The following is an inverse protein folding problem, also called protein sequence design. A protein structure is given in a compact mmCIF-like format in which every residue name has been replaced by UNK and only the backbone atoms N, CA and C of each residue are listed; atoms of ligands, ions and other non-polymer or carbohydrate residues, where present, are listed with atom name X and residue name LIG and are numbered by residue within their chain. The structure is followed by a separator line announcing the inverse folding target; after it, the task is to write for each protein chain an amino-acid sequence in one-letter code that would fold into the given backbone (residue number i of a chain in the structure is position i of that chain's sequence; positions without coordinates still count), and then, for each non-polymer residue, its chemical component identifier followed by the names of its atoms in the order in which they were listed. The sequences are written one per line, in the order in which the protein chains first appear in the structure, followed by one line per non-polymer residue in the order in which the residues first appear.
data_IF_154816575094
#
_entry.id   IF_154816575094
#
_cell.length_a   1.000
_cell.length_b   1.000
_cell.length_c   1.000
_cell.angle_alpha   90.00
_cell.angle_beta   90.00
_cell.angle_gamma   90.00
#
_symmetry.space_group_name_H-M   'P 1'
#
loop_
_entity.id
_entity.type
_entity.pdbx_description
1 polymer ?
#
# COMPACT_ATOMS: atom_id res chain seq x y z
N UNK A 1 -8.60 -19.16 -16.79
CA UNK A 1 -7.49 -18.62 -17.22
C UNK A 1 -7.82 -18.15 -18.46
N UNK A 2 -7.81 -16.50 -18.75
CA UNK A 2 -8.04 -15.71 -19.66
C UNK A 2 -7.39 -16.51 -20.73
N UNK A 3 -8.06 -16.62 -22.34
CA UNK A 3 -7.30 -17.35 -22.82
C UNK A 3 -6.08 -16.46 -23.48
N UNK A 4 -6.27 -15.07 -23.20
CA UNK A 4 -5.31 -13.96 -23.93
C UNK A 4 -3.85 -14.21 -22.59
N UNK A 5 -4.18 -14.61 -21.21
CA UNK A 5 -3.07 -14.41 -20.70
C UNK A 5 -2.36 -16.06 -20.71
N UNK A 6 -2.76 -16.87 -21.47
CA UNK A 6 -1.73 -18.33 -21.44
C UNK A 6 -0.79 -18.10 -21.92
N UNK A 7 -0.12 -17.71 -22.92
CA UNK A 7 1.12 -17.69 -23.19
C UNK A 7 1.86 -17.26 -22.10
N UNK A 8 1.72 -15.96 -21.10
CA UNK A 8 2.48 -15.23 -20.13
C UNK A 8 2.58 -16.39 -18.87
N UNK A 9 1.71 -17.24 -18.77
CA UNK A 9 1.74 -18.33 -18.01
C UNK A 9 2.79 -19.54 -18.73
N UNK A 10 2.57 -19.81 -19.55
CA UNK A 10 3.32 -20.74 -20.35
C UNK A 10 5.11 -20.30 -20.02
N UNK A 11 4.79 -19.32 -20.28
CA UNK A 11 6.70 -18.39 -20.50
C UNK A 11 7.06 -18.19 -19.03
N UNK A 12 6.43 -17.75 -18.12
CA UNK A 12 6.84 -17.87 -16.70
C UNK A 12 6.60 -18.77 -15.80
N UNK A 13 5.37 -20.32 -16.28
CA UNK A 13 6.20 -21.30 -15.85
C UNK A 13 7.39 -22.07 -16.26
N UNK A 14 8.20 -21.73 -17.50
CA UNK A 14 9.11 -22.31 -18.60
C UNK A 14 10.11 -22.03 -17.52
N UNK A 15 10.34 -20.18 -17.79
CA UNK A 15 11.42 -19.82 -16.77
C UNK A 15 12.16 -20.37 -15.75
N UNK A 16 10.43 -20.02 -14.47
CA UNK A 16 10.86 -20.34 -13.29
C UNK A 16 10.95 -21.57 -12.14
N UNK A 17 11.06 -22.67 -13.45
CA UNK A 17 11.17 -24.09 -12.93
C UNK A 17 11.48 -24.43 -11.64
N UNK A 18 12.74 -23.64 -11.41
CA UNK A 18 13.33 -24.48 -10.89
C UNK A 18 13.82 -23.56 -9.10
N UNK A 19 12.31 -23.11 -8.76
CA UNK A 19 12.76 -22.08 -7.55
C UNK A 19 13.25 -20.89 -8.16
N UNK A 20 13.62 -20.64 -9.30
CA UNK A 20 14.10 -19.07 -9.83
C UNK A 20 13.07 -17.92 -9.77
N UNK A 21 13.44 -16.90 -9.24
CA UNK A 21 12.85 -15.93 -9.07
C UNK A 21 12.82 -14.72 -9.96
N UNK A 22 12.04 -13.83 -9.77
CA UNK A 22 12.75 -12.37 -10.43
C UNK A 22 12.68 -11.27 -9.65
N UNK A 23 13.91 -11.20 -9.30
CA UNK A 23 14.68 -10.11 -8.53
C UNK A 23 14.05 -8.77 -9.28
N UNK A 24 12.93 -7.63 -7.73
CA UNK A 24 12.75 -6.74 -9.26
C UNK A 24 13.30 -5.67 -7.34
N UNK A 25 14.54 -4.79 -7.96
CA UNK A 25 14.79 -3.44 -7.10
C UNK A 25 13.63 -2.78 -6.81
N UNK A 26 13.68 -2.47 -5.78
CA UNK A 26 12.46 -1.24 -5.21
C UNK A 26 13.63 0.26 -5.12
N UNK A 27 12.73 0.87 -4.96
CA UNK A 27 13.51 2.41 -4.21
C UNK A 27 13.63 2.80 -3.02
N UNK A 28 13.98 3.29 -2.82
CA UNK A 28 14.13 3.72 -1.31
C UNK A 28 13.51 4.84 -0.92
N UNK A 29 12.39 5.19 -1.64
CA UNK A 29 11.49 6.02 -1.50
C UNK A 29 10.33 5.42 -1.58
N UNK A 30 9.87 3.61 -1.58
CA UNK A 30 8.93 3.55 -1.20
C UNK A 30 9.23 2.24 0.38
N UNK A 31 10.57 2.18 0.34
CA UNK A 31 10.22 1.11 1.82
C UNK A 31 11.27 1.63 2.55
N UNK A 32 12.05 3.02 2.40
CA UNK A 32 12.98 3.43 3.62
C UNK A 32 14.15 2.46 3.88
N UNK A 33 14.18 1.50 3.26
CA UNK A 33 15.65 0.62 3.12
C UNK A 33 15.64 -0.17 1.98
N UNK A 34 16.83 -0.66 1.33
CA UNK A 34 17.22 -1.33 -0.01
C UNK A 34 17.33 -2.45 0.61
N UNK A 35 15.70 -3.46 0.16
CA UNK A 35 15.52 -4.70 0.01
C UNK A 35 14.86 -4.69 -1.35
N UNK A 36 15.23 -5.73 -2.40
CA UNK A 36 14.48 -6.20 -3.16
C UNK A 36 13.75 -7.08 -2.93
N UNK A 37 12.54 -7.14 -4.34
CA UNK A 37 10.98 -8.05 -3.57
C UNK A 37 11.36 -9.28 -4.81
N UNK A 38 11.35 -10.40 -4.52
CA UNK A 38 11.21 -11.90 -5.20
C UNK A 38 10.37 -11.81 -6.01
N UNK A 39 9.75 -11.99 -7.46
CA UNK A 39 8.40 -12.40 -7.77
C UNK A 39 8.89 -13.79 -8.23
N UNK A 40 8.06 -14.68 -7.35
CA UNK A 40 7.72 -16.21 -8.04
C UNK A 40 6.61 -16.24 -8.78
N UNK A 41 7.23 -17.83 -9.08
CA UNK A 41 6.19 -18.20 -10.51
C UNK A 41 4.96 -18.06 -10.27
N UNK A 42 4.33 -18.86 -8.48
CA UNK A 42 2.70 -18.19 -7.61
C UNK A 42 2.41 -16.87 -8.18
N UNK A 43 3.28 -15.97 -7.60
CA UNK A 43 3.31 -14.84 -7.77
C UNK A 43 2.39 -14.33 -9.28
N UNK A 44 3.10 -14.73 -10.13
CA UNK A 44 2.40 -14.38 -11.39
C UNK A 44 1.57 -15.22 -11.98
N UNK A 45 1.07 -16.40 -11.77
CA UNK A 45 0.26 -17.57 -11.93
C UNK A 45 -1.00 -17.31 -11.59
N UNK A 46 -1.13 -16.67 -10.20
CA UNK A 46 -2.23 -16.45 -9.58
C UNK A 46 -2.32 -14.88 -10.25
N UNK A 47 -1.40 -13.85 -10.40
CA UNK A 47 -2.13 -12.44 -10.69
C UNK A 47 -2.83 -12.84 -12.59
N UNK A 48 -2.03 -13.66 -13.02
CA UNK A 48 -2.89 -13.58 -14.46
C UNK A 48 -4.36 -14.47 -14.74
N UNK A 49 -4.34 -15.46 -13.72
CA UNK A 49 -5.80 -16.47 -12.70
C UNK A 49 -6.68 -15.76 -11.92
N UNK A 50 -6.40 -14.54 -11.98
CA UNK A 50 -7.35 -13.44 -11.40
C UNK A 50 -7.43 -14.25 -9.96
N UNK A 51 -6.69 -14.68 -9.23
CA UNK A 51 -6.61 -14.63 -7.43
C UNK A 51 -6.03 -13.86 -6.76
N UNK A 52 -6.43 -14.50 -5.41
CA UNK A 52 -5.60 -13.27 -4.31
C UNK A 52 -4.22 -12.72 -4.49
N UNK A 53 -3.62 -11.68 -4.77
CA UNK A 53 -1.92 -11.39 -4.97
C UNK A 53 -1.79 -10.87 -3.37
N UNK A 54 -0.39 -11.09 -4.07
CA UNK A 54 0.35 -11.24 -2.58
C UNK A 54 0.98 -9.70 -3.01
N UNK A 55 1.76 -8.94 -1.46
CA UNK A 55 2.33 -7.64 -1.61
C UNK A 55 3.46 -7.65 -2.32
N UNK A 56 3.81 -8.68 -3.37
CA UNK A 56 4.96 -8.72 -4.27
C UNK A 56 4.08 -7.70 -5.09
N UNK A 57 3.16 -8.65 -5.48
CA UNK A 57 2.68 -7.91 -6.60
C UNK A 57 2.24 -6.39 -6.51
N UNK A 58 1.72 -5.81 -5.59
CA UNK A 58 1.45 -4.87 -5.34
C UNK A 58 3.04 -3.89 -4.63
N UNK A 59 3.34 -4.32 -4.23
CA UNK A 59 4.88 -3.69 -4.25
C UNK A 59 5.30 -3.20 -5.42
N UNK A 60 5.12 -4.39 -6.47
CA UNK A 60 5.92 -4.23 -8.18
C UNK A 60 5.52 -3.59 -8.51
N UNK A 61 4.01 -3.30 -8.33
CA UNK A 61 3.00 -2.23 -9.15
C UNK A 61 3.30 -0.82 -8.34
N UNK A 62 3.52 -0.55 -7.31
CA UNK A 62 3.44 0.83 -6.96
C UNK A 62 5.19 1.05 -7.26
N UNK A 63 6.10 0.09 -7.58
CA UNK A 63 7.18 0.87 -8.27
C UNK A 63 6.96 1.07 -9.60
N UNK A 64 6.39 0.06 -10.56
CA UNK A 64 6.30 0.70 -11.31
C UNK A 64 5.47 2.50 -11.59
N UNK A 65 4.31 2.68 -10.54
CA UNK A 65 3.81 3.91 -10.45
C UNK A 65 4.59 4.68 -10.25
N UNK A 66 5.80 4.62 -9.33
CA UNK A 66 6.39 5.51 -9.01
C UNK A 66 7.34 5.98 -10.10
N UNK A 67 7.69 5.12 -10.99
CA UNK A 67 8.35 5.71 -12.17
C UNK A 67 7.98 6.16 -13.03
N UNK A 68 6.08 6.03 -13.33
CA UNK A 68 5.61 6.69 -14.12
C UNK A 68 5.79 8.05 -13.76
N UNK A 69 5.41 8.62 -12.42
CA UNK A 69 4.95 9.71 -12.05
C UNK A 69 6.59 10.60 -12.01
N UNK A 70 7.39 10.01 -12.04
CA UNK A 70 8.73 10.36 -11.74
C UNK A 70 8.68 10.88 -13.42
N UNK A 71 8.41 10.32 -14.95
CA UNK A 71 8.29 10.24 -16.03
C UNK A 71 7.58 11.44 -16.50
N UNK A 72 6.13 11.31 -15.84
CA UNK A 72 5.14 12.40 -15.86
C UNK A 72 5.26 13.51 -15.42
N UNK A 73 6.32 14.11 -14.15
CA UNK A 73 6.97 15.29 -13.37
C UNK A 73 5.94 14.98 -12.51
N UNK A 74 5.17 13.65 -12.04
CA UNK A 74 4.14 14.26 -10.56
C UNK A 74 4.98 13.64 -9.35
N UNK A 75 6.64 13.40 -9.23
CA UNK A 75 7.18 12.84 -8.13
C UNK A 75 6.58 13.89 -6.75
N UNK A 76 6.45 15.14 -7.42
CA UNK A 76 5.53 16.04 -5.99
C UNK A 76 4.79 15.93 -5.52
N UNK A 77 3.67 15.44 -6.44
CA UNK A 77 2.58 15.06 -5.87
C UNK A 77 2.30 13.96 -5.27
N UNK A 78 2.94 12.82 -6.02
CA UNK A 78 2.37 11.55 -5.33
C UNK A 78 3.53 10.85 -4.66
N UNK A 79 3.68 10.02 -3.81
CA UNK A 79 4.43 8.89 -2.83
C UNK A 79 3.66 7.71 -2.47
N UNK A 80 4.47 6.49 -2.77
CA UNK A 80 4.14 5.53 -2.68
C UNK A 80 4.80 4.83 -1.13
N UNK A 81 3.95 4.00 -0.29
CA UNK A 81 4.25 3.25 0.71
C UNK A 81 4.28 2.41 0.92
N UNK A 82 5.15 1.02 0.81
CA UNK A 82 5.52 -0.33 0.96
C UNK A 82 4.15 -0.65 2.13
N UNK A 83 3.54 -1.50 1.61
CA UNK A 83 2.56 -2.27 2.39
C UNK A 83 3.00 -3.07 3.59
N UNK A 84 4.39 -3.60 3.61
CA UNK A 84 5.39 -4.24 4.51
C UNK A 84 5.73 -3.67 5.85
N UNK A 85 5.52 -1.71 5.44
CA UNK A 85 5.78 -0.70 7.08
C UNK A 85 4.66 -1.06 7.95
N UNK A 86 3.21 -1.20 7.20
CA UNK A 86 2.35 -0.86 7.55
C UNK A 86 1.24 -2.04 7.59
N UNK A 87 1.19 -2.88 7.30
CA UNK A 87 0.46 -4.36 7.35
C UNK A 87 0.71 -4.86 8.36
N UNK A 88 -0.33 -5.71 8.75
CA UNK A 88 0.02 -6.60 10.17
C UNK A 88 0.11 -8.09 9.74
N UNK A 89 1.61 -8.38 10.27
CA UNK A 89 2.20 -9.95 9.63
C UNK A 89 1.07 -10.79 10.02
N UNK A 90 0.52 -11.98 9.23
CA UNK A 90 -0.18 -12.63 9.08
C UNK A 90 -0.21 -13.62 10.73
N UNK A 91 0.87 -13.74 11.39
CA UNK A 91 0.85 -14.40 12.57
C UNK A 91 0.54 -13.29 13.97
N UNK A 92 0.48 -11.91 13.48
CA UNK A 92 0.02 -11.17 14.56
C UNK A 92 -1.16 -11.20 15.00
N UNK A 93 -1.19 -10.73 15.94
CA UNK A 93 -3.02 -9.87 16.42
C UNK A 93 -2.87 -8.67 15.94
N UNK A 94 -4.45 -8.02 16.35
CA UNK A 94 -4.61 -6.58 15.39
C UNK A 94 -3.58 -5.90 16.13
N UNK A 95 -3.07 -5.92 17.35
CA UNK A 95 -2.84 -4.58 18.21
C UNK A 95 -1.14 -4.98 18.11
N UNK A 96 -0.61 -6.40 17.98
CA UNK A 96 0.94 -6.51 18.11
C UNK A 96 1.48 -6.05 16.88
N UNK A 97 3.06 -5.19 17.33
CA UNK A 97 3.63 -4.20 16.55
C UNK A 97 2.88 -3.27 15.46
N UNK A 98 1.35 -2.81 16.34
CA UNK A 98 1.08 -1.53 15.60
C UNK A 98 1.69 -0.34 16.04
N UNK A 99 2.50 -0.52 17.05
CA UNK A 99 3.40 1.06 17.37
C UNK A 99 4.34 0.88 16.15
N UNK A 100 5.48 -0.27 16.42
CA UNK A 100 6.56 -0.26 14.85
C UNK A 100 5.97 -0.34 13.71
N UNK A 101 4.69 -0.24 13.56
CA UNK A 101 4.00 0.04 11.75
C UNK A 101 3.97 1.96 12.01
N UNK A 102 3.54 2.17 13.13
CA UNK A 102 3.03 3.70 13.22
C UNK A 102 4.60 4.72 13.14
N UNK A 103 5.32 3.89 13.55
CA UNK A 103 7.02 4.54 14.09
C UNK A 103 7.27 4.23 12.24
N UNK A 104 7.48 3.11 11.54
CA UNK A 104 7.69 2.51 10.07
C UNK A 104 7.18 4.11 9.65
N UNK A 105 5.68 4.12 9.40
CA UNK A 105 4.79 5.41 8.55
C UNK A 105 5.51 6.91 8.97
N UNK A 106 6.21 7.18 10.13
CA UNK A 106 5.83 8.46 10.62
C UNK A 106 7.48 8.51 10.18
N UNK A 107 8.38 7.49 10.39
CA UNK A 107 9.57 7.11 9.60
C UNK A 107 9.63 7.53 8.19
N UNK A 108 9.03 7.22 7.06
CA UNK A 108 8.88 7.20 5.72
C UNK A 108 8.33 8.74 5.93
N UNK A 109 7.00 9.64 6.73
CA UNK A 109 6.50 10.71 6.53
C UNK A 109 7.40 11.88 6.92
N UNK A 110 8.48 11.30 7.51
CA UNK A 110 9.39 12.73 7.84
C UNK A 110 9.78 13.78 7.57
N UNK A 111 10.42 13.78 6.18
CA UNK A 111 10.25 14.91 5.10
C UNK A 111 9.27 14.80 4.10
N UNK A 112 7.93 14.82 4.52
CA UNK A 112 6.61 14.89 4.32
C UNK A 112 6.54 16.38 3.55
N UNK A 113 6.31 16.36 2.35
CA UNK A 113 5.78 17.89 1.43
C UNK A 113 4.58 18.31 1.18
N UNK A 114 4.36 19.31 1.78
CA UNK A 114 3.04 20.32 1.97
C UNK A 114 2.39 19.68 0.42
N UNK A 115 1.02 19.36 0.35
CA UNK A 115 0.27 19.12 -0.93
C UNK A 115 0.71 17.53 -1.65
N UNK A 116 1.63 17.28 -1.03
CA UNK A 116 2.06 15.86 -1.96
C UNK A 116 0.61 14.93 -1.34
N UNK A 117 0.76 14.07 -1.84
CA UNK A 117 -0.18 12.66 -1.58
C UNK A 117 0.39 11.65 -1.75
N UNK A 118 0.28 10.29 -0.28
CA UNK A 118 0.63 9.27 -0.09
C UNK A 118 0.12 8.50 0.06
N UNK A 119 0.19 7.01 -0.89
CA UNK A 119 -0.40 6.30 -1.53
C UNK A 119 -0.57 4.68 -0.42
N UNK A 120 -0.90 4.49 0.24
CA UNK A 120 -0.46 3.03 1.39
C UNK A 120 -1.37 2.30 1.22
N UNK A 121 -1.25 1.04 0.36
CA UNK A 121 -2.02 -0.29 0.46
C UNK A 121 -1.63 -0.94 1.62
N UNK A 122 -2.79 -1.61 2.25
CA UNK A 122 -2.54 -1.98 3.44
C UNK A 122 -3.36 -3.19 3.05
N UNK A 123 -2.88 -4.69 3.56
CA UNK A 123 -3.47 -5.88 3.78
C UNK A 123 -4.14 -6.07 5.44
N UNK A 124 -5.39 -6.48 5.07
CA UNK A 124 -5.99 -7.00 6.59
C UNK A 124 -6.12 -8.21 6.65
N UNK A 125 -5.34 -9.07 6.39
CA UNK A 125 -5.35 -10.43 6.75
C UNK A 125 -6.08 -11.36 5.24
N UNK A 126 -5.43 -11.00 3.82
CA UNK A 126 -6.47 -11.63 2.37
C UNK A 126 -7.22 -10.41 2.02
N UNK A 127 -7.48 -9.27 2.90
CA UNK A 127 -8.29 -8.12 2.29
C UNK A 127 -7.35 -6.43 2.03
N UNK A 128 -7.27 -6.41 0.88
CA UNK A 128 -6.30 -4.94 0.23
C UNK A 128 -7.29 -4.10 0.41
N UNK A 129 -6.84 -2.80 0.90
CA UNK A 129 -7.69 -1.75 0.90
C UNK A 129 -6.67 -0.20 0.53
N UNK A 130 -6.79 0.62 0.41
CA UNK A 130 -5.66 1.84 0.11
C UNK A 130 -6.13 3.21 0.99
N UNK A 131 -5.11 3.49 1.48
CA UNK A 131 -5.46 4.95 1.75
C UNK A 131 -4.54 5.53 1.16
N UNK A 132 -5.06 7.35 1.29
CA UNK A 132 -3.74 8.05 0.61
C UNK A 132 -4.27 9.40 1.27
N UNK A 133 -2.94 9.34 1.83
CA UNK A 133 -2.21 10.12 3.15
C UNK A 133 -2.75 11.79 2.67
N UNK A 134 -2.84 12.51 3.68
CA UNK A 134 -2.25 14.35 3.15
C UNK A 134 -2.07 14.54 4.71
N UNK A 135 -0.70 14.50 4.91
CA UNK A 135 -0.57 14.76 6.41
C UNK A 135 -0.25 15.84 7.12
N UNK A 136 -0.43 17.14 6.32
CA UNK A 136 -0.47 18.41 6.39
C UNK A 136 -1.84 18.60 6.44
N UNK A 137 -2.79 17.97 5.80
CA UNK A 137 -4.18 18.41 6.04
C UNK A 137 -4.70 17.73 7.17
N UNK A 138 -4.28 16.51 7.94
CA UNK A 138 -4.96 15.55 8.64
C UNK A 138 -6.07 14.68 8.12
N UNK A 139 -5.80 14.37 6.79
CA UNK A 139 -6.64 13.68 6.48
C UNK A 139 -6.28 12.38 5.38
N UNK A 140 -6.90 11.55 5.37
CA UNK A 140 -6.66 10.04 5.49
C UNK A 140 -8.02 9.77 4.49
N UNK A 141 -7.92 9.64 2.91
CA UNK A 141 -8.95 9.13 2.05
C UNK A 141 -8.93 7.29 2.10
N UNK A 142 -9.92 6.79 2.73
CA UNK A 142 -9.83 5.43 2.47
C UNK A 142 -11.03 5.01 1.58
N UNK A 143 -10.04 3.73 0.95
CA UNK A 143 -10.65 3.22 -0.30
C UNK A 143 -10.78 1.32 0.05
N UNK A 144 -11.98 1.10 0.34
CA UNK A 144 -12.28 -0.51 0.20
C UNK A 144 -13.46 -1.13 -0.54
N UNK A 145 -12.69 -2.20 -1.27
CA UNK A 145 -13.41 -2.67 -2.45
C UNK A 145 -14.51 -3.69 -1.42
N UNK A 146 -14.68 -4.00 -0.62
CA UNK A 146 -15.70 -4.83 -0.05
C UNK A 146 -17.11 -3.50 0.83
N UNK A 147 -16.70 -2.25 0.56
CA UNK A 147 -17.35 -0.78 1.34
C UNK A 147 -17.64 -1.68 2.88
N UNK A 148 -16.98 -2.22 3.46
CA UNK A 148 -17.52 -2.65 4.80
C UNK A 148 -17.06 -1.05 5.62
N UNK A 149 -17.45 -1.99 7.09
CA UNK A 149 -17.52 -0.26 8.05
C UNK A 149 -15.87 -0.29 8.03
N UNK A 150 -15.48 0.65 7.93
CA UNK A 150 -13.68 1.14 8.13
C UNK A 150 -13.67 0.47 9.72
N UNK A 151 -12.63 -0.57 9.77
CA UNK A 151 -12.44 -1.43 10.68
C UNK A 151 -11.31 -0.61 11.68
N UNK A 152 -11.27 -0.66 12.94
CA UNK A 152 -10.69 0.41 14.57
C UNK A 152 -9.10 0.20 13.77
N UNK A 153 -8.73 -0.88 13.40
CA UNK A 153 -7.01 -1.11 13.35
C UNK A 153 -6.28 0.02 12.55
N UNK A 154 -7.00 -0.14 11.39
CA UNK A 154 -6.46 0.73 10.41
C UNK A 154 -6.47 2.61 11.05
N UNK A 155 -7.78 2.80 11.57
CA UNK A 155 -7.86 4.08 12.13
C UNK A 155 -7.25 4.37 13.01
N UNK A 156 -6.86 3.28 13.94
CA UNK A 156 -6.15 3.28 15.18
C UNK A 156 -4.85 3.62 14.65
N UNK A 157 -3.94 2.95 13.69
CA UNK A 157 -3.06 3.06 13.23
C UNK A 157 -2.61 4.49 12.69
N UNK A 158 -3.37 4.78 11.84
CA UNK A 158 -3.44 6.38 11.04
C UNK A 158 -3.75 7.24 12.13
N UNK A 159 -4.11 7.67 13.12
CA UNK A 159 -4.14 8.24 14.31
C UNK A 159 -3.15 8.32 14.91
N UNK A 160 -2.64 7.10 15.31
CA UNK A 160 -1.37 7.29 16.04
C UNK A 160 -0.08 7.63 14.86
N UNK A 161 -0.11 7.57 14.17
CA UNK A 161 1.12 7.53 13.35
C UNK A 161 1.38 9.44 12.98
N UNK A 162 -0.02 10.26 12.11
CA UNK A 162 0.03 10.94 12.33
C UNK A 162 -0.35 11.74 13.38
N UNK A 163 -0.63 11.90 14.58
CA UNK A 163 -0.79 12.23 15.61
C UNK A 163 0.54 12.90 16.32
N UNK A 164 1.65 11.71 15.71
CA UNK A 164 3.55 12.11 16.37
C UNK A 164 3.50 12.66 15.44
N UNK A 165 3.44 12.23 14.01
CA UNK A 165 4.35 12.97 12.77
C UNK A 165 3.84 14.16 13.16
N UNK A 166 2.53 14.94 13.20
CA UNK A 166 2.50 16.29 13.40
C UNK A 166 3.14 17.37 14.57
N UNK A 167 3.07 16.23 16.25
CA UNK A 167 3.71 16.48 17.01
C UNK A 167 5.90 16.69 16.88
N UNK A 168 6.13 15.95 15.48
CA UNK A 168 7.59 15.84 15.31
C UNK A 168 7.70 17.09 14.45
N UNK A 169 7.14 17.13 13.68
CA UNK A 169 6.61 18.42 12.08
C UNK A 169 6.74 19.76 13.20
N UNK A 170 6.91 19.89 13.85
CA UNK A 170 6.57 20.96 14.84
C UNK A 170 5.42 22.27 14.32
N UNK A 171 4.35 21.67 13.92
CA UNK A 171 3.17 22.19 13.69
C UNK A 171 2.19 22.58 14.52
N UNK A 172 2.78 22.97 15.87
CA UNK A 172 2.26 23.96 17.32
C UNK A 172 1.16 23.12 18.10
N UNK A 173 1.16 21.74 17.94
CA UNK A 173 0.48 20.73 18.91
C UNK A 173 0.62 20.54 20.56
N UNK A 174 -0.34 20.99 21.02
CA UNK A 174 0.17 20.65 22.81
C UNK A 174 -0.29 19.55 23.23
N UNK A 175 -0.98 18.39 22.92
CA UNK A 175 -1.15 17.41 23.65
C UNK A 175 -1.74 16.42 22.54
N UNK A 176 -1.42 14.85 22.32
CA UNK A 176 -1.76 13.67 21.98
C UNK A 176 -3.11 13.33 21.81
N UNK A 177 -3.73 13.63 22.93
CA UNK A 177 -5.25 13.08 22.92
C UNK A 177 -6.17 14.01 22.51
N UNK A 178 -6.04 15.31 21.93
CA UNK A 178 -6.99 15.94 21.19
C UNK A 178 -7.22 15.81 20.16
N UNK A 179 -6.45 14.61 19.20
CA UNK A 179 -6.08 14.76 17.87
C UNK A 179 -7.06 13.63 17.50
N UNK A 180 -7.68 13.58 16.43
CA UNK A 180 -8.40 12.54 15.95
C UNK A 180 -8.43 12.64 14.05
N UNK A 181 -7.31 11.94 13.22
CA UNK A 181 -7.78 12.29 12.25
C UNK A 181 -8.93 12.20 10.84
N UNK A 182 -8.90 13.07 10.21
CA UNK A 182 -10.36 12.60 9.62
C UNK A 182 -9.77 11.80 8.39
N UNK A 183 -10.22 10.92 8.97
CA UNK A 183 -10.75 9.43 7.93
C UNK A 183 -11.84 9.82 6.73
N UNK A 184 -12.26 9.77 6.08
CA UNK A 184 -13.33 9.32 4.88
C UNK A 184 -13.21 8.87 3.75
N UNK A 185 -13.81 7.79 4.01
CA UNK A 185 -14.82 6.47 2.66
C UNK A 185 -14.71 7.42 2.10
N UNK A 186 -14.12 6.92 0.89
CA UNK A 186 -14.34 7.13 -0.63
C UNK A 186 -14.72 5.61 -1.27
N UNK A 187 -15.50 5.62 -2.45
CA UNK A 187 -16.59 5.34 -3.34
C UNK A 187 -14.66 4.47 -4.32
N UNK A 188 -15.16 3.45 -4.06
CA UNK A 188 -13.90 2.36 -5.26
C UNK A 188 -15.21 1.67 -5.65
N UNK A 189 -14.63 0.59 -6.86
CA UNK A 189 -15.52 -0.56 -7.84
C UNK A 189 -15.48 -1.66 -6.58
N UNK A 190 -16.69 -2.01 -6.54
CA UNK A 190 -17.35 -3.12 -5.17
C UNK A 190 -16.67 -4.06 -5.91
N UNK A 191 -15.79 -5.45 -4.85
CA UNK A 191 -15.83 -6.52 -4.94
C UNK A 191 -16.75 -7.29 -4.94
N UNK A 192 -17.26 -8.41 -5.84
CA UNK A 192 -17.96 -8.90 -6.23
C UNK A 192 -17.72 -10.12 -5.49
N UNK A 193 -16.38 -10.64 -5.69
CA UNK A 193 -15.96 -11.86 -5.75
C UNK A 193 -15.03 -12.07 -4.41
N UNK A 194 -13.72 -12.42 -4.11
CA UNK A 194 -13.56 -12.94 -3.10
C UNK A 194 -11.69 -12.31 -3.04
N UNK A 195 -11.53 -12.46 -4.23
CA UNK A 195 -9.81 -12.09 -4.33
C UNK A 195 -9.65 -10.76 -5.58
N UNK A 196 -10.70 -10.41 -5.87
CA UNK A 196 -10.49 -8.83 -6.30
C UNK A 196 -9.59 -7.74 -6.15
N UNK A 197 -9.79 -7.94 -4.45
CA UNK A 197 -9.89 -6.49 -3.77
C UNK A 197 -8.02 -5.81 -3.90
N UNK A 198 -7.53 -6.77 -4.23
CA UNK A 198 -5.87 -6.50 -4.75
C UNK A 198 -5.88 -5.94 -5.72
N UNK A 199 -6.58 -6.23 -7.11
CA UNK A 199 -6.25 -5.69 -9.06
C UNK A 199 -7.50 -4.35 -8.36
N UNK A 200 -8.25 -4.03 -7.87
CA UNK A 200 -9.03 -3.49 -7.57
C UNK A 200 -8.00 -2.07 -6.86
N UNK A 201 -7.36 -2.42 -5.59
CA UNK A 201 -6.66 -1.24 -4.90
C UNK A 201 -5.68 -0.74 -6.25
N UNK A 202 -4.78 -1.99 -7.40
CA UNK A 202 -3.70 -1.41 -8.26
C UNK A 202 -4.56 -0.63 -9.09
N UNK A 203 -6.42 -1.08 -9.40
CA UNK A 203 -6.48 0.33 -10.49
C UNK A 203 -6.85 1.77 -9.49
N UNK A 204 -7.35 1.64 -8.49
CA UNK A 204 -7.30 3.13 -7.38
C UNK A 204 -6.34 3.87 -7.24
N UNK A 205 -5.03 3.34 -7.46
CA UNK A 205 -4.02 4.22 -7.10
C UNK A 205 -3.81 4.50 -8.57
N UNK A 206 -3.84 4.09 -9.56
CA UNK A 206 -4.04 5.00 -10.97
C UNK A 206 -4.81 5.88 -11.36
N UNK A 207 -5.90 5.57 -10.56
CA UNK A 207 -6.89 6.89 -10.75
C UNK A 207 -7.10 7.51 -9.54
N UNK A 208 -6.33 7.88 -8.54
CA UNK A 208 -5.59 8.70 -7.61
C UNK A 208 -4.86 9.12 -8.43
N UNK A 209 -3.75 9.17 -9.20
CA UNK A 209 -2.70 10.18 -9.75
C UNK A 209 -3.28 11.11 -10.71
#
# INVERSE_FOLDING_TARGET
MNMAMRPLAYYAHSSMRQGNQIEVPIPYTIMTFKMPVFLSFEDIYEFINLQEISANCILVYMRYLEELCRINGQAEKFAFVSPTLISPVRTDTEDAGMRDRADNLISFLRDASKGRLYLVPHNRGRHWVLGVIDPWEDLVLYFDPLQEKKREDFSKLMNMALSDWKIIAGEGIRRRQDYKTKISNRPCPLQEGSVECGYIILGENELAM
#
